data_IF_400189292201
#
_entry.id   IF_400189292201
#
_cell.length_a   1.000
_cell.length_b   1.000
_cell.length_c   1.000
_cell.angle_alpha   90.00
_cell.angle_beta   90.00
_cell.angle_gamma   90.00
#
_symmetry.space_group_name_H-M   'P 1'
#
loop_
_entity.id
_entity.type
_entity.pdbx_description
1 polymer ?
#
# COMPACT_ATOMS: atom_id res chain seq x y z
N UNK A 1 24.34 -47.35 33.74
CA UNK A 1 25.05 -46.31 34.50
C UNK A 1 24.37 -45.07 33.94
N UNK A 2 24.11 -43.85 34.44
CA UNK A 2 23.70 -42.45 34.06
C UNK A 2 25.10 -42.20 33.65
N UNK A 3 25.38 -41.39 32.56
CA UNK A 3 26.09 -40.34 32.26
C UNK A 3 25.99 -38.98 32.99
N UNK A 4 27.14 -38.39 33.71
CA UNK A 4 27.57 -37.09 34.37
C UNK A 4 26.65 -36.18 33.14
N UNK A 5 26.02 -35.00 33.94
CA UNK A 5 25.29 -34.01 33.52
C UNK A 5 26.48 -33.08 33.99
N UNK A 6 27.50 -32.43 32.81
CA UNK A 6 27.97 -31.29 33.05
C UNK A 6 27.17 -30.50 34.10
N UNK A 7 27.99 -29.48 34.61
CA UNK A 7 27.61 -28.42 35.29
C UNK A 7 27.59 -27.25 34.20
N UNK A 8 26.38 -26.59 34.66
CA UNK A 8 25.74 -25.48 33.79
C UNK A 8 26.81 -24.12 33.52
N UNK A 9 27.53 -24.16 32.65
CA UNK A 9 28.09 -23.21 32.20
C UNK A 9 27.70 -21.70 32.21
N UNK A 10 28.45 -20.91 33.43
CA UNK A 10 27.89 -19.50 33.60
C UNK A 10 28.35 -18.41 32.73
N UNK A 11 27.23 -17.82 31.49
CA UNK A 11 27.99 -16.84 30.93
C UNK A 11 27.72 -15.31 31.63
N UNK A 12 28.70 -14.39 31.29
CA UNK A 12 28.60 -13.00 31.96
C UNK A 12 28.28 -12.14 30.55
N UNK A 13 27.32 -11.39 30.19
CA UNK A 13 27.30 -10.58 28.91
C UNK A 13 27.58 -9.07 29.62
N UNK A 14 28.41 -8.15 29.25
CA UNK A 14 29.00 -6.99 29.26
C UNK A 14 28.51 -6.11 28.05
N UNK A 15 27.59 -5.15 28.38
CA UNK A 15 26.97 -4.27 27.52
C UNK A 15 27.96 -2.82 28.30
N UNK A 16 28.48 -2.27 27.10
CA UNK A 16 28.27 -1.10 27.19
C UNK A 16 27.56 -0.24 26.55
N UNK A 17 27.31 1.02 27.38
CA UNK A 17 26.30 2.35 26.47
C UNK A 17 26.96 2.63 25.22
N UNK A 18 26.54 2.85 24.41
CA UNK A 18 27.03 3.44 22.76
C UNK A 18 26.65 4.70 23.04
N UNK A 19 28.35 5.27 22.41
CA UNK A 19 28.24 6.93 22.60
C UNK A 19 27.48 7.53 22.00
N UNK A 20 26.79 8.43 22.54
CA UNK A 20 26.01 9.21 22.17
C UNK A 20 26.52 10.28 20.78
N UNK A 21 28.24 10.44 20.80
CA UNK A 21 28.46 11.74 19.94
C UNK A 21 29.24 10.72 18.97
N UNK A 22 28.48 9.62 18.53
CA UNK A 22 28.56 8.66 17.32
C UNK A 22 28.47 9.51 15.89
N UNK A 23 29.78 9.61 15.31
CA UNK A 23 29.44 10.32 13.74
C UNK A 23 28.83 9.51 12.68
N UNK A 24 28.07 9.00 12.39
CA UNK A 24 27.57 8.63 10.87
C UNK A 24 28.13 9.51 9.67
N UNK A 25 28.96 8.42 9.06
CA UNK A 25 29.36 8.68 7.47
C UNK A 25 28.41 7.93 6.45
N UNK A 26 27.98 8.19 5.60
CA UNK A 26 27.33 7.82 4.76
C UNK A 26 27.73 7.80 3.40
N UNK A 27 27.63 6.66 2.59
CA UNK A 27 28.04 7.07 1.33
C UNK A 27 26.65 7.38 0.32
N UNK A 28 26.74 7.44 -0.82
CA UNK A 28 25.27 7.89 -1.57
C UNK A 28 24.72 6.69 -2.06
N UNK A 29 23.53 6.46 -1.85
CA UNK A 29 22.30 5.23 -1.88
C UNK A 29 22.24 4.73 -0.18
N UNK A 30 21.91 3.48 -0.14
CA UNK A 30 21.34 3.02 0.86
C UNK A 30 22.52 2.63 2.46
N UNK A 31 22.56 2.96 3.56
CA UNK A 31 23.61 2.68 4.37
C UNK A 31 23.13 2.37 5.82
N UNK A 32 22.77 1.40 6.25
CA UNK A 32 22.73 0.63 7.12
C UNK A 32 23.06 1.45 8.57
N UNK A 33 22.21 1.59 9.71
CA UNK A 33 22.51 2.39 10.55
C UNK A 33 21.78 1.93 12.06
N UNK A 34 22.28 2.08 12.69
CA UNK A 34 21.85 1.62 14.19
C UNK A 34 21.19 3.46 14.99
N UNK A 35 19.98 3.57 15.37
CA UNK A 35 19.82 4.79 15.91
C UNK A 35 19.77 5.16 17.43
N UNK A 36 20.80 6.09 18.07
CA UNK A 36 21.25 5.73 19.14
C UNK A 36 20.53 7.32 19.60
N UNK A 37 19.60 8.06 19.35
CA UNK A 37 18.78 9.04 19.84
C UNK A 37 17.49 9.05 20.66
N UNK A 38 16.94 9.94 21.39
CA UNK A 38 16.30 9.82 22.22
C UNK A 38 14.61 8.48 21.14
N UNK A 39 14.37 7.65 21.78
CA UNK A 39 13.04 6.92 21.41
C UNK A 39 12.13 7.34 21.44
N UNK A 40 11.64 7.16 20.37
CA UNK A 40 10.29 7.18 19.43
C UNK A 40 10.13 8.55 19.01
N UNK A 41 11.34 9.83 18.85
CA UNK A 41 11.71 10.92 18.36
C UNK A 41 11.04 10.99 16.82
N UNK A 42 10.42 12.06 16.75
CA UNK A 42 9.99 12.26 15.29
C UNK A 42 10.93 12.22 14.23
N UNK A 43 10.64 11.57 12.71
CA UNK A 43 11.89 11.56 12.18
C UNK A 43 12.61 13.13 11.82
N UNK A 44 12.07 13.97 11.10
CA UNK A 44 12.66 14.87 10.92
C UNK A 44 13.28 16.34 12.10
N UNK A 45 12.51 15.51 13.32
CA UNK A 45 12.83 16.28 14.45
C UNK A 45 14.22 15.51 15.25
N UNK A 46 14.98 14.34 14.65
CA UNK A 46 15.65 13.48 15.25
C UNK A 46 17.06 14.10 14.23
N UNK A 47 16.80 14.21 12.89
CA UNK A 47 17.96 14.73 11.69
C UNK A 47 18.41 16.03 11.79
N UNK A 48 19.47 16.32 11.81
CA UNK A 48 20.13 18.15 11.71
C UNK A 48 19.26 18.24 10.09
N UNK A 49 18.77 19.61 10.40
CA UNK A 49 18.07 20.47 9.31
C UNK A 49 19.36 20.83 8.15
N UNK A 50 20.77 20.18 8.27
CA UNK A 50 21.77 20.51 7.42
C UNK A 50 21.90 19.41 6.52
N UNK A 51 21.63 18.22 7.05
CA UNK A 51 21.68 17.21 6.39
C UNK A 51 20.19 16.50 5.47
N UNK A 52 19.25 17.28 5.90
CA UNK A 52 17.91 16.45 6.07
C UNK A 52 17.64 16.57 4.33
N UNK A 53 17.89 17.30 3.73
CA UNK A 53 17.80 17.80 2.39
C UNK A 53 18.47 16.69 1.36
N UNK A 54 19.62 16.28 1.88
CA UNK A 54 20.29 15.18 0.97
C UNK A 54 19.84 13.51 1.51
N UNK A 55 19.00 13.48 2.07
CA UNK A 55 18.31 11.91 3.04
C UNK A 55 16.77 11.57 2.06
N UNK A 56 17.34 10.49 0.91
CA UNK A 56 16.25 10.41 0.11
C UNK A 56 15.15 9.83 0.76
N UNK A 57 15.48 9.25 1.50
CA UNK A 57 14.12 7.82 1.99
C UNK A 57 14.72 7.05 3.29
N UNK A 58 14.19 6.26 4.13
CA UNK A 58 14.52 5.58 5.23
C UNK A 58 13.51 4.52 4.91
N UNK A 59 14.32 3.10 5.62
CA UNK A 59 13.18 2.19 5.52
C UNK A 59 13.74 1.16 7.05
N UNK A 60 12.49 0.67 7.38
CA UNK A 60 12.44 -0.09 8.49
C UNK A 60 12.42 -1.43 8.39
N UNK A 61 11.94 -2.32 9.22
CA UNK A 61 11.22 -3.95 9.52
C UNK A 61 9.94 -3.17 8.77
N UNK A 62 9.25 -3.89 7.65
CA UNK A 62 7.84 -2.98 6.93
C UNK A 62 7.25 -1.61 7.28
N UNK A 63 8.12 -0.90 7.42
CA UNK A 63 8.12 0.86 7.36
C UNK A 63 8.91 1.14 6.77
N UNK A 64 8.14 1.87 5.79
CA UNK A 64 9.01 3.33 5.28
C UNK A 64 8.59 4.70 5.27
N UNK A 65 9.44 6.09 5.42
CA UNK A 65 9.23 7.18 4.66
C UNK A 65 10.30 8.00 3.83
N UNK A 66 9.84 8.58 2.92
CA UNK A 66 10.62 9.73 1.80
C UNK A 66 10.37 11.04 1.98
N UNK A 67 11.09 11.58 1.35
CA UNK A 67 10.56 13.30 1.79
C UNK A 67 10.04 13.93 0.62
N UNK A 68 8.80 14.40 0.42
CA UNK A 68 8.26 15.66 -0.36
C UNK A 68 8.99 16.73 -0.46
N UNK A 69 8.81 17.37 -1.78
CA UNK A 69 9.47 18.41 -2.72
C UNK A 69 9.59 19.22 -1.78
N UNK A 70 8.75 19.69 -0.60
CA UNK A 70 8.61 20.93 0.87
C UNK A 70 9.75 20.14 1.55
N UNK A 71 10.30 19.60 1.81
CA UNK A 71 10.76 18.77 3.15
C UNK A 71 10.05 17.96 3.86
N UNK A 72 8.48 17.92 3.78
CA UNK A 72 7.60 16.80 4.54
C UNK A 72 8.32 15.72 4.61
N UNK A 73 7.85 14.91 5.64
CA UNK A 73 8.21 13.21 5.87
C UNK A 73 6.99 12.51 5.37
N UNK A 74 6.67 12.25 4.52
CA UNK A 74 5.58 11.01 4.10
C UNK A 74 5.77 9.60 4.34
N UNK A 75 4.53 8.62 4.67
CA UNK A 75 4.60 7.22 4.84
C UNK A 75 4.50 6.33 6.17
N UNK A 76 4.89 5.15 6.26
CA UNK A 76 4.39 4.62 7.56
C UNK A 76 5.48 4.84 8.47
N UNK A 77 6.86 4.88 8.02
CA UNK A 77 7.38 4.88 9.27
C UNK A 77 7.70 6.96 9.88
N UNK A 78 7.03 6.87 11.27
CA UNK A 78 6.97 8.23 11.19
C UNK A 78 7.77 8.63 12.64
N UNK A 79 8.59 7.72 12.96
CA UNK A 79 9.38 7.74 14.32
C UNK A 79 10.89 7.06 14.11
N UNK A 80 11.32 8.12 14.84
CA UNK A 80 12.68 6.76 15.37
C UNK A 80 12.80 6.12 16.43
N UNK A 81 13.17 4.79 16.54
CA UNK A 81 13.11 3.78 17.67
C UNK A 81 14.08 2.83 18.19
N UNK A 82 14.78 2.87 19.38
CA UNK A 82 16.33 2.56 19.62
C UNK A 82 15.96 0.69 19.54
N UNK A 83 17.35 0.19 19.36
CA UNK A 83 17.14 -0.84 19.37
C UNK A 83 16.55 -1.42 17.70
N UNK A 84 16.14 -0.72 16.98
CA UNK A 84 15.90 -0.63 15.52
C UNK A 84 17.29 -0.50 14.30
N UNK A 85 17.06 -1.10 13.07
CA UNK A 85 17.96 -1.17 12.49
C UNK A 85 17.48 -0.23 11.29
N UNK A 86 18.36 0.96 10.34
CA UNK A 86 17.12 1.57 9.39
C UNK A 86 18.28 1.85 8.39
N UNK A 87 17.98 1.59 6.80
CA UNK A 87 18.80 1.90 5.78
C UNK A 87 18.56 3.51 5.47
N UNK A 88 19.17 4.42 5.58
CA UNK A 88 19.19 5.85 5.06
C UNK A 88 19.40 5.88 3.78
N UNK A 89 19.02 6.24 2.91
CA UNK A 89 19.17 7.07 1.73
C UNK A 89 20.18 8.06 1.08
N UNK A 90 20.69 7.99 1.05
CA UNK A 90 21.83 9.96 0.66
C UNK A 90 22.01 9.91 -0.83
N UNK A 91 21.70 11.12 -1.31
CA UNK A 91 21.95 11.34 -2.89
C UNK A 91 23.17 11.68 -2.61
N UNK A 92 24.47 12.33 -1.53
CA UNK A 92 25.61 12.63 -1.86
C UNK A 92 26.43 11.59 -1.08
N UNK A 93 27.75 11.42 -1.27
CA UNK A 93 29.07 11.01 -0.65
C UNK A 93 29.84 11.24 0.62
N UNK A 94 29.93 10.80 1.26
CA UNK A 94 30.56 11.21 2.82
C UNK A 94 29.67 12.13 3.62
N UNK A 95 28.51 12.14 3.60
CA UNK A 95 27.78 13.04 4.65
C UNK A 95 27.93 12.51 6.25
N UNK A 96 28.33 13.34 6.59
CA UNK A 96 28.56 13.45 8.23
C UNK A 96 27.47 13.39 9.09
N UNK A 97 26.84 13.16 10.04
CA UNK A 97 26.42 13.86 10.97
C UNK A 97 26.15 13.00 12.42
N UNK A 98 25.21 13.30 13.23
CA UNK A 98 24.94 12.56 14.54
C UNK A 98 23.74 13.28 14.92
N UNK A 99 22.93 12.15 15.43
CA UNK A 99 21.43 12.40 15.83
C UNK A 99 21.49 13.14 17.32
N UNK A 100 20.45 14.90 16.93
CA UNK A 100 20.75 15.35 18.44
C UNK A 100 20.08 14.49 19.76
N UNK A 101 21.27 14.75 20.50
CA UNK A 101 21.34 14.16 21.75
C UNK A 101 20.74 15.21 22.80
N UNK A 102 19.96 16.19 22.80
CA UNK A 102 19.60 16.83 24.17
C UNK A 102 19.68 15.92 25.07
N UNK A 103 20.66 15.72 26.64
CA UNK A 103 20.44 14.56 27.19
C UNK A 103 19.63 14.17 28.57
N UNK A 104 18.01 15.00 28.29
CA UNK A 104 17.54 14.78 29.30
C UNK A 104 16.03 14.69 28.98
N UNK A 105 15.82 13.08 28.01
CA UNK A 105 14.53 12.76 27.93
C UNK A 105 14.13 11.13 27.87
N UNK A 106 14.22 10.75 28.78
CA UNK A 106 13.59 9.35 29.16
C UNK A 106 11.81 9.36 29.05
N UNK A 107 11.36 9.77 28.06
CA UNK A 107 10.49 9.16 27.46
C UNK A 107 10.43 8.15 26.93
N UNK A 108 9.45 6.74 27.79
CA UNK A 108 9.32 5.62 27.42
C UNK A 108 7.88 6.05 26.36
N UNK A 109 7.85 6.66 25.01
CA UNK A 109 6.75 6.38 23.95
C UNK A 109 6.48 4.65 23.88
N UNK A 110 5.44 4.71 23.86
CA UNK A 110 4.76 2.86 23.92
C UNK A 110 4.88 2.80 22.42
N UNK A 111 5.61 2.28 21.60
CA UNK A 111 5.57 2.20 20.55
C UNK A 111 4.35 1.23 20.03
N UNK A 112 3.33 2.07 19.50
CA UNK A 112 2.57 0.92 18.84
C UNK A 112 2.98 0.34 17.80
N UNK A 113 3.81 -0.86 18.22
CA UNK A 113 3.61 -2.08 17.25
C UNK A 113 2.86 -1.93 16.40
N UNK A 114 3.00 -1.63 14.63
CA UNK A 114 1.91 -1.83 13.61
C UNK A 114 2.36 -3.30 13.65
N UNK A 115 1.27 -4.25 13.55
CA UNK A 115 0.93 -5.40 13.31
C UNK A 115 0.08 -5.37 11.69
N UNK A 116 1.61 -5.79 10.91
CA UNK A 116 1.19 -5.55 9.12
C UNK A 116 -0.01 -6.32 9.03
N UNK A 117 -1.09 -7.19 9.74
CA UNK A 117 -1.58 -8.31 9.34
C UNK A 117 -2.57 -7.84 10.51
N UNK A 118 -2.78 -6.58 11.19
CA UNK A 118 -3.69 -6.38 12.19
C UNK A 118 -5.43 -5.98 11.50
N UNK A 119 -6.58 -6.92 11.79
CA UNK A 119 -7.72 -6.99 11.11
C UNK A 119 -7.57 -7.34 9.27
N UNK A 120 -6.13 -8.13 8.95
CA UNK A 120 -6.78 -8.90 7.90
C UNK A 120 -7.20 -9.81 8.21
N UNK A 121 -8.07 -10.34 6.90
CA UNK A 121 -8.39 -11.87 7.09
C UNK A 121 -7.54 -12.85 6.67
N UNK A 122 -6.97 -13.87 7.47
CA UNK A 122 -6.13 -14.86 7.52
C UNK A 122 -5.44 -14.93 6.10
N UNK A 123 -6.14 -15.21 5.01
CA UNK A 123 -5.49 -15.15 3.78
C UNK A 123 -4.90 -13.78 2.76
N UNK A 124 -5.16 -12.98 3.62
CA UNK A 124 -4.54 -11.48 2.89
C UNK A 124 -3.06 -11.41 4.22
N UNK A 125 -2.68 -12.21 5.27
CA UNK A 125 -1.37 -12.30 5.79
C UNK A 125 -0.19 -12.50 5.13
N UNK A 126 0.82 -11.87 5.45
CA UNK A 126 2.01 -11.95 4.75
C UNK A 126 2.95 -11.69 5.84
N UNK A 127 4.31 -12.21 5.86
CA UNK A 127 5.49 -12.56 6.71
C UNK A 127 6.33 -11.38 6.61
N UNK A 128 6.73 -10.62 7.49
CA UNK A 128 8.16 -10.21 7.00
C UNK A 128 9.12 -10.57 6.96
N UNK A 129 9.70 -10.60 5.90
CA UNK A 129 11.09 -10.92 5.17
C UNK A 129 12.33 -10.18 5.20
N UNK A 130 13.22 -10.35 5.41
CA UNK A 130 14.43 -9.67 5.11
C UNK A 130 14.96 -8.68 3.75
N UNK A 131 14.23 -9.30 3.08
CA UNK A 131 14.43 -8.65 1.61
C UNK A 131 12.78 -7.88 1.30
N UNK A 132 13.01 -6.53 1.27
CA UNK A 132 11.43 -5.54 1.15
C UNK A 132 12.04 -4.63 0.57
N UNK A 133 11.03 -4.25 -0.74
CA UNK A 133 10.64 -2.45 -0.76
C UNK A 133 9.78 -2.43 -0.58
N UNK A 134 9.35 -0.82 -1.47
CA UNK A 134 8.19 -0.21 -1.06
C UNK A 134 7.47 0.95 -1.40
N UNK A 135 6.49 0.63 -2.06
CA UNK A 135 5.66 1.92 -3.18
C UNK A 135 4.82 2.63 -2.59
N UNK A 136 5.00 3.52 -2.82
CA UNK A 136 4.04 4.79 -2.61
C UNK A 136 2.98 5.64 -3.35
N UNK A 137 2.20 6.01 -2.52
CA UNK A 137 0.94 5.81 -3.52
C UNK A 137 0.97 7.38 -2.91
N UNK A 138 0.16 8.74 -3.83
CA UNK A 138 -0.60 9.46 -2.96
C UNK A 138 -1.81 10.18 -3.29
N UNK A 139 -2.43 9.03 -4.48
CA UNK A 139 -3.94 8.64 -4.67
C UNK A 139 -4.52 7.24 -5.33
N UNK A 140 -5.31 6.87 -4.71
CA UNK A 140 -6.14 5.28 -4.67
C UNK A 140 -7.14 5.59 -5.54
N UNK A 141 -7.84 5.48 -6.45
CA UNK A 141 -9.22 5.85 -6.91
C UNK A 141 -9.70 4.56 -7.57
N UNK A 142 -11.02 4.64 -7.02
CA UNK A 142 -11.78 3.76 -8.20
C UNK A 142 -13.29 4.51 -8.19
N UNK A 143 -13.43 4.03 -9.75
CA UNK A 143 -14.48 4.76 -10.40
C UNK A 143 -14.26 6.45 -10.73
N UNK A 144 -12.79 6.78 -10.32
CA UNK A 144 -12.85 8.62 -10.58
C UNK A 144 -12.33 8.99 -9.37
N UNK A 145 -12.78 7.98 -8.30
CA UNK A 145 -13.45 8.54 -7.14
C UNK A 145 -11.91 7.83 -5.36
N UNK A 146 -11.59 8.86 -4.59
CA UNK A 146 -10.67 8.49 -3.63
C UNK A 146 -11.91 7.37 -2.88
N UNK A 147 -10.47 6.23 -2.26
CA UNK A 147 -10.86 4.97 -1.31
C UNK A 147 -11.04 5.99 -0.17
N UNK A 148 -11.94 5.72 1.12
CA UNK A 148 -12.00 5.63 2.28
C UNK A 148 -10.68 5.50 2.89
N UNK A 149 -10.48 6.09 4.29
CA UNK A 149 -9.18 5.94 5.26
C UNK A 149 -10.18 4.54 5.74
N UNK A 150 -8.62 3.22 6.07
CA UNK A 150 -9.26 2.23 6.81
C UNK A 150 -9.24 0.86 5.96
N UNK A 151 -9.72 1.67 4.58
CA UNK A 151 -9.53 0.17 3.38
C UNK A 151 -7.89 -0.31 3.36
N UNK A 152 -7.96 -1.35 2.90
CA UNK A 152 -6.85 -2.22 2.43
C UNK A 152 -6.03 -1.76 0.85
N UNK A 153 -4.93 -1.79 0.67
CA UNK A 153 -4.05 -1.98 -0.30
C UNK A 153 -3.32 -3.56 -0.19
N UNK A 154 -3.39 -3.96 -0.83
CA UNK A 154 -2.79 -5.53 -0.84
C UNK A 154 -1.54 -5.51 -2.19
N UNK A 155 -0.45 -5.62 -1.70
CA UNK A 155 0.73 -6.40 -2.76
C UNK A 155 0.61 -8.01 -2.97
N UNK A 156 0.61 -7.89 -4.47
CA UNK A 156 0.46 -9.35 -4.60
C UNK A 156 1.79 -9.62 -5.98
N UNK A 157 2.48 -11.26 -5.79
CA UNK A 157 3.06 -11.62 -6.34
C UNK A 157 2.80 -12.73 -7.22
N UNK A 158 2.18 -12.86 -8.57
CA UNK A 158 1.53 -13.96 -9.51
C UNK A 158 0.65 -14.67 -8.24
N UNK A 159 -0.51 -13.43 -7.57
CA UNK A 159 -1.27 -13.88 -6.78
C UNK A 159 -1.59 -14.21 -5.36
N UNK A 160 -0.07 -14.32 -5.20
CA UNK A 160 0.42 -14.33 -3.22
C UNK A 160 0.77 -13.20 -2.87
N UNK A 161 0.09 -12.95 -1.90
CA UNK A 161 -0.02 -11.58 -0.63
C UNK A 161 1.33 -11.49 -0.48
N UNK A 162 2.36 -11.05 -0.70
CA UNK A 162 2.91 -10.14 -0.48
C UNK A 162 3.68 -8.82 0.64
N UNK A 163 2.93 -8.52 0.71
CA UNK A 163 2.96 -7.17 1.12
C UNK A 163 1.43 -6.39 1.43
N UNK A 164 0.94 -5.62 2.42
CA UNK A 164 -0.27 -4.87 2.66
C UNK A 164 -0.08 -3.59 3.29
N UNK A 165 -0.91 -2.46 3.11
CA UNK A 165 -1.31 -1.37 3.89
C UNK A 165 -2.39 -0.95 3.81
N UNK A 166 -3.13 -0.40 5.14
CA UNK A 166 -4.23 0.43 5.26
C UNK A 166 -3.83 1.64 4.90
N UNK A 167 -4.63 1.82 3.86
CA UNK A 167 -4.77 3.58 3.88
C UNK A 167 -5.31 4.48 4.44
N UNK A 168 -4.46 5.75 4.69
CA UNK A 168 -5.02 6.81 5.99
C UNK A 168 -5.21 8.30 5.36
N UNK A 169 -5.60 7.96 4.00
CA UNK A 169 -5.89 9.57 3.07
C UNK A 169 -4.63 10.01 2.52
N UNK A 170 -3.87 10.32 3.22
CA UNK A 170 -2.39 10.53 2.78
C UNK A 170 -1.47 9.61 2.04
N UNK A 171 -0.25 10.62 1.73
CA UNK A 171 0.90 9.71 0.89
C UNK A 171 1.24 8.61 1.50
N UNK A 172 1.24 7.04 1.33
CA UNK A 172 1.62 6.02 2.05
C UNK A 172 2.45 5.12 1.44
N UNK A 173 3.24 4.12 1.78
CA UNK A 173 3.82 3.14 1.27
C UNK A 173 3.05 1.92 1.82
N UNK A 174 3.30 1.16 0.58
CA UNK A 174 2.76 -0.60 0.46
C UNK A 174 3.98 -1.29 0.39
N UNK A 175 4.57 -2.00 1.55
CA UNK A 175 5.87 -2.53 1.57
C UNK A 175 5.70 -3.81 0.61
N UNK A 176 6.60 -4.71 -0.28
CA UNK A 176 6.44 -5.54 -0.69
C UNK A 176 7.70 -6.36 -0.68
N UNK A 177 7.32 -7.83 0.22
CA UNK A 177 8.29 -8.50 0.59
C UNK A 177 8.73 -9.17 -0.70
N UNK A 178 10.33 -9.55 -0.67
CA UNK A 178 11.16 -10.33 -1.33
C UNK A 178 11.18 -12.08 -0.57
N UNK A 179 11.83 -12.53 -1.68
CA UNK A 179 12.19 -14.04 -1.00
C UNK A 179 13.53 -14.00 -0.28
N UNK A 180 13.90 -14.49 0.91
CA UNK A 180 14.60 -14.11 1.45
C UNK A 180 15.62 -15.47 1.83
N UNK A 181 14.98 -16.59 1.11
CA UNK A 181 15.26 -18.20 1.76
C UNK A 181 14.81 -18.63 2.73
N UNK A 182 13.99 -18.24 3.64
CA UNK A 182 12.94 -18.61 4.61
C UNK A 182 11.59 -19.27 3.63
N UNK A 183 11.28 -20.22 4.53
CA UNK A 183 10.45 -21.14 3.22
C UNK A 183 8.86 -20.45 3.08
N UNK A 184 8.73 -19.53 4.12
CA UNK A 184 7.69 -18.80 4.12
C UNK A 184 7.20 -17.73 3.01
N UNK A 185 8.83 -17.05 2.67
CA UNK A 185 9.15 -15.89 1.59
C UNK A 185 9.05 -16.85 -0.06
N UNK A 186 8.94 -18.10 -0.07
CA UNK A 186 9.32 -18.98 -0.90
C UNK A 186 8.86 -18.16 -2.60
N UNK A 187 7.32 -17.92 -2.38
CA UNK A 187 6.78 -17.12 -3.44
C UNK A 187 6.97 -15.56 -3.70
N UNK A 188 7.69 -15.01 -2.88
CA UNK A 188 7.50 -13.47 -2.48
C UNK A 188 8.03 -12.96 -3.75
N UNK A 189 8.27 -11.73 -4.12
CA UNK A 189 9.34 -11.14 -5.05
C UNK A 189 10.61 -11.38 -5.64
N UNK A 190 10.85 -11.72 -6.80
CA UNK A 190 12.54 -12.13 -7.15
C UNK A 190 13.39 -10.43 -7.65
N UNK A 191 14.05 -10.38 -7.77
CA UNK A 191 15.08 -9.07 -9.04
C UNK A 191 13.75 -9.55 -9.76
N UNK A 192 13.37 -8.13 -10.28
CA UNK A 192 12.93 -7.78 -12.01
C UNK A 192 11.26 -8.10 -11.81
N UNK A 193 10.80 -8.81 -10.86
CA UNK A 193 9.61 -8.84 -10.80
C UNK A 193 9.02 -7.56 -10.63
N UNK A 194 7.58 -7.63 -11.08
CA UNK A 194 6.48 -6.10 -10.86
C UNK A 194 5.55 -6.92 -10.14
N UNK A 195 5.40 -6.61 -8.88
CA UNK A 195 4.31 -6.49 -7.79
C UNK A 195 2.84 -5.95 -8.52
N UNK A 196 1.89 -6.78 -8.00
CA UNK A 196 0.17 -6.56 -8.44
C UNK A 196 -0.06 -5.73 -7.10
N UNK A 197 -1.21 -4.48 -7.42
CA UNK A 197 -1.56 -4.02 -6.28
C UNK A 197 -3.50 -3.92 -6.38
N UNK A 198 -3.70 -4.43 -5.35
CA UNK A 198 -5.44 -4.53 -5.13
C UNK A 198 -6.13 -3.91 -3.87
N UNK A 199 -7.04 -3.29 -3.84
CA UNK A 199 -7.99 -3.04 -3.04
C UNK A 199 -8.29 -3.54 -2.01
N UNK A 200 -8.79 -4.29 -1.21
CA UNK A 200 -9.55 -5.11 -0.11
C UNK A 200 -10.46 -3.89 0.59
N UNK A 201 -11.64 -4.23 0.62
CA UNK A 201 -12.59 -3.23 1.41
C UNK A 201 -13.24 -4.29 2.30
N UNK A 202 -12.88 -3.95 3.44
CA UNK A 202 -13.37 -4.86 4.59
C UNK A 202 -15.01 -4.45 4.77
N UNK A 203 -15.23 -4.15 4.70
CA UNK A 203 -16.46 -3.54 5.02
C UNK A 203 -18.03 -4.53 3.96
N UNK A 204 -17.72 -4.41 2.61
CA UNK A 204 -18.02 -5.59 1.61
C UNK A 204 -17.44 -6.79 1.50
N UNK A 205 -16.09 -7.25 2.07
CA UNK A 205 -15.09 -8.05 1.44
C UNK A 205 -14.58 -8.22 0.04
N UNK A 206 -14.82 -6.73 -0.84
CA UNK A 206 -14.54 -6.95 -2.05
C UNK A 206 -13.10 -6.69 -2.03
N UNK A 207 -12.73 -7.28 -3.50
CA UNK A 207 -11.20 -7.30 -3.96
C UNK A 207 -10.97 -6.41 -5.51
N UNK A 208 -10.33 -5.45 -5.64
CA UNK A 208 -10.69 -4.68 -6.62
C UNK A 208 -9.46 -4.56 -7.34
N UNK A 209 -8.98 -4.78 -8.47
CA UNK A 209 -7.70 -4.82 -9.12
C UNK A 209 -7.09 -3.42 -9.25
N UNK A 210 -5.99 -3.16 -9.32
CA UNK A 210 -5.39 -1.53 -8.84
C UNK A 210 -4.42 -1.65 -10.58
N UNK A 211 -4.25 -0.87 -11.11
CA UNK A 211 -3.16 -0.66 -12.27
C UNK A 211 -2.14 0.67 -11.78
N UNK A 212 -1.53 1.31 -12.50
CA UNK A 212 -0.54 2.46 -12.50
C UNK A 212 0.41 1.61 -12.72
N UNK A 213 1.90 2.91 -12.93
CA UNK A 213 3.03 2.76 -13.64
C UNK A 213 4.03 2.14 -12.96
N UNK A 214 3.73 0.77 -12.39
CA UNK A 214 4.66 -0.15 -11.40
C UNK A 214 5.88 -0.38 -11.64
N UNK A 215 7.41 0.07 -10.83
CA UNK A 215 8.34 -0.35 -11.34
C UNK A 215 8.71 -1.75 -10.83
N UNK A 216 9.36 -2.41 -11.45
CA UNK A 216 9.91 -3.35 -11.10
C UNK A 216 10.47 -3.68 -9.71
N UNK A 217 10.25 -4.55 -9.15
CA UNK A 217 10.86 -5.00 -7.84
C UNK A 217 12.21 -5.27 -7.58
N UNK A 218 12.86 -4.05 -6.88
CA UNK A 218 14.24 -4.38 -6.51
C UNK A 218 14.77 -4.19 -5.36
N UNK A 219 15.38 -5.51 -4.36
CA UNK A 219 15.69 -4.97 -3.02
C UNK A 219 15.63 -3.92 -1.94
N UNK A 220 15.29 -3.66 -1.12
CA UNK A 220 15.67 -2.38 -0.50
C UNK A 220 15.51 -0.74 -0.98
N UNK A 221 14.53 -0.58 -1.94
CA UNK A 221 14.08 0.34 -2.84
C UNK A 221 12.87 1.24 -2.36
N UNK A 222 12.87 1.91 -2.53
CA UNK A 222 11.43 2.94 -2.31
C UNK A 222 11.10 3.54 -3.99
N UNK A 223 9.83 3.02 -4.76
CA UNK A 223 9.62 3.53 -5.28
C UNK A 223 8.21 4.29 -5.63
N UNK A 224 8.14 5.91 -5.85
CA UNK A 224 7.32 6.73 -5.81
C UNK A 224 6.20 6.18 -7.21
N UNK A 225 4.90 5.71 -7.27
CA UNK A 225 3.88 5.42 -7.93
C UNK A 225 3.06 6.77 -8.57
N UNK A 226 2.56 7.17 -7.34
CA UNK A 226 1.55 8.36 -7.59
C UNK A 226 0.24 7.58 -7.41
N UNK A 227 -0.46 7.33 -8.63
CA UNK A 227 -1.88 7.25 -8.67
C UNK A 227 -2.20 5.78 -8.86
N UNK A 228 -2.94 4.69 -8.37
CA UNK A 228 -3.75 3.88 -8.82
C UNK A 228 -5.06 3.93 -8.70
N UNK A 229 -5.31 3.27 -9.97
CA UNK A 229 -6.62 3.37 -10.13
C UNK A 229 -7.13 1.73 -10.48
N UNK A 230 -8.39 1.43 -10.48
CA UNK A 230 -9.25 0.43 -11.25
C UNK A 230 -8.71 0.25 -12.23
N UNK A 231 -8.70 -0.50 -12.45
CA UNK A 231 -9.23 -1.11 -13.91
C UNK A 231 -10.67 -1.00 -14.47
N UNK A 232 -11.17 -0.44 -15.31
CA UNK A 232 -12.52 0.03 -15.59
C UNK A 232 -12.30 -0.88 -16.63
N UNK A 233 -13.22 -2.09 -16.98
CA UNK A 233 -13.17 -2.80 -18.02
C UNK A 233 -14.25 -2.19 -19.18
N UNK A 234 -13.70 -1.43 -20.00
CA UNK A 234 -14.68 -1.12 -21.20
C UNK A 234 -15.12 -2.11 -22.18
N UNK A 235 -16.16 -1.90 -22.60
CA UNK A 235 -16.55 -3.37 -23.69
C UNK A 235 -15.94 -3.24 -24.55
N UNK A 236 -15.94 -3.67 -25.71
CA UNK A 236 -15.20 -3.68 -26.80
C UNK A 236 -16.61 -2.87 -27.86
N UNK A 237 -17.16 -3.27 -27.56
CA UNK A 237 -18.50 -2.54 -28.67
C UNK A 237 -19.99 -2.24 -27.77
N UNK A 238 -21.14 -1.55 -28.29
CA UNK A 238 -22.46 -1.54 -27.89
C UNK A 238 -22.97 -2.82 -27.59
N UNK A 239 -23.56 -3.06 -26.85
CA UNK A 239 -24.79 -4.30 -26.57
C UNK A 239 -25.80 -4.17 -25.75
N UNK A 240 -26.97 -4.76 -26.43
CA UNK A 240 -28.03 -4.37 -25.38
C UNK A 240 -28.24 -5.80 -24.82
N UNK A 241 -28.51 -5.90 -23.50
CA UNK A 241 -28.67 -7.10 -22.70
C UNK A 241 -30.19 -7.71 -22.67
N UNK A 242 -30.53 -8.62 -22.43
CA UNK A 242 -31.74 -9.36 -22.36
C UNK A 242 -32.53 -8.81 -20.98
N UNK A 243 -33.71 -8.05 -21.04
CA UNK A 243 -34.48 -7.90 -19.86
C UNK A 243 -34.36 -8.92 -18.92
N UNK A 244 -34.27 -9.13 -17.60
CA UNK A 244 -34.18 -10.09 -16.74
C UNK A 244 -34.34 -9.62 -15.49
N UNK A 245 -35.29 -10.07 -14.60
CA UNK A 245 -36.13 -11.19 -15.65
C UNK A 245 -37.71 -10.86 -16.04
N UNK A 246 -37.72 -11.54 -17.60
CA UNK A 246 -38.66 -11.20 -17.94
C UNK A 246 -38.68 -13.08 -18.57
N UNK A 247 -40.20 -13.62 -18.43
CA UNK A 247 -41.28 -12.78 -18.27
C UNK A 247 -42.19 -13.04 -17.48
N UNK A 248 -43.24 -12.50 -16.74
CA UNK A 248 -44.48 -11.94 -15.68
C UNK A 248 -43.58 -11.30 -14.29
N UNK A 249 -42.53 -10.69 -14.25
CA UNK A 249 -41.87 -9.84 -13.54
C UNK A 249 -42.54 -8.19 -13.37
N UNK A 250 -42.84 -7.61 -12.34
CA UNK A 250 -43.37 -6.15 -12.44
C UNK A 250 -41.68 -5.27 -12.86
N UNK A 251 -40.77 -6.16 -12.32
CA UNK A 251 -39.34 -4.89 -12.76
C UNK A 251 -38.27 -6.16 -13.25
N UNK A 252 -37.69 -5.47 -14.00
CA UNK A 252 -36.69 -5.96 -15.04
C UNK A 252 -35.61 -4.95 -15.05
N UNK A 253 -34.73 -6.05 -14.92
CA UNK A 253 -33.10 -4.96 -15.50
C UNK A 253 -32.98 -5.60 -16.64
N UNK A 254 -32.26 -4.25 -17.43
CA UNK A 254 -32.40 -4.09 -18.96
C UNK A 254 -30.29 -3.49 -18.87
N UNK A 255 -29.62 -4.52 -19.32
CA UNK A 255 -28.12 -3.88 -19.05
C UNK A 255 -27.39 -3.91 -20.27
N UNK A 256 -26.85 -2.78 -20.21
CA UNK A 256 -26.21 -2.40 -22.04
C UNK A 256 -24.90 -2.18 -21.32
N UNK A 257 -23.96 -1.74 -22.51
CA UNK A 257 -23.20 -1.78 -22.74
C UNK A 257 -22.13 -0.76 -23.25
N UNK A 258 -21.47 0.37 -23.21
CA UNK A 258 -21.57 1.32 -23.90
C UNK A 258 -19.55 1.61 -24.31
N UNK A 259 -18.58 1.17 -25.26
CA UNK A 259 -17.40 1.18 -25.92
C UNK A 259 -16.89 2.40 -25.63
N UNK A 260 -17.73 3.56 -25.60
CA UNK A 260 -17.03 5.21 -25.58
C UNK A 260 -18.22 5.58 -25.50
N UNK A 261 -18.02 6.58 -24.73
CA UNK A 261 -18.72 7.91 -24.35
C UNK A 261 -19.92 8.56 -25.86
N UNK A 262 -21.18 8.56 -25.95
CA UNK A 262 -21.71 8.55 -26.22
C UNK A 262 -22.96 9.56 -26.28
N UNK A 263 -24.41 9.93 -27.12
CA UNK A 263 -25.29 9.87 -27.12
C UNK A 263 -26.33 8.79 -27.09
N UNK A 264 -27.16 8.77 -26.13
CA UNK A 264 -28.07 7.25 -26.34
C UNK A 264 -28.87 7.53 -25.93
N UNK A 265 -30.52 6.87 -26.17
CA UNK A 265 -31.68 6.95 -26.44
C UNK A 265 -32.40 5.23 -26.41
N UNK A 266 -32.32 5.19 -24.68
CA UNK A 266 -33.53 3.63 -24.36
C UNK A 266 -34.67 3.98 -24.28
N UNK A 267 -35.35 3.61 -25.10
CA UNK A 267 -37.33 3.70 -24.80
C UNK A 267 -37.82 2.35 -24.95
N UNK A 268 -38.88 1.97 -24.31
CA UNK A 268 -39.45 1.10 -23.94
C UNK A 268 -41.09 1.16 -25.45
N UNK A 269 -40.97 0.60 -26.11
CA UNK A 269 -42.24 0.34 -27.07
C UNK A 269 -42.96 -0.98 -26.76
N UNK A 270 -44.58 -0.40 -27.39
CA UNK A 270 -45.72 -1.87 -27.26
C UNK A 270 -45.38 -2.55 -28.69
N UNK A 271 -46.53 -3.91 -28.55
CA UNK A 271 -46.64 -4.15 -29.54
C UNK A 271 -46.79 -3.04 -30.59
N UNK A 272 -47.91 -2.58 -31.01
CA UNK A 272 -48.31 -1.49 -31.62
C UNK A 272 -47.47 -0.20 -32.27
N UNK A 273 -46.11 -0.35 -31.35
CA UNK A 273 -44.99 0.82 -31.52
C UNK A 273 -45.23 2.18 -30.71
N UNK A 274 -46.05 1.58 -30.07
CA UNK A 274 -46.47 3.16 -29.33
C UNK A 274 -45.53 3.22 -28.31
N UNK A 275 -44.64 4.46 -28.27
CA UNK A 275 -43.54 4.35 -26.86
C UNK A 275 -44.12 4.82 -25.12
N UNK A 276 -44.08 3.75 -24.78
CA UNK A 276 -44.62 3.87 -23.35
C UNK A 276 -43.41 4.53 -22.22
N UNK A 277 -42.13 4.08 -22.84
CA UNK A 277 -41.45 5.37 -21.60
C UNK A 277 -39.83 5.12 -22.00
N UNK A 278 -39.37 6.30 -21.74
CA UNK A 278 -37.92 6.39 -21.91
C UNK A 278 -36.97 6.38 -20.65
N UNK A 279 -36.50 5.20 -21.12
CA UNK A 279 -35.64 5.19 -20.02
C UNK A 279 -34.07 5.86 -19.46
N UNK A 280 -33.60 6.60 -20.51
CA UNK A 280 -31.97 6.93 -20.82
C UNK A 280 -32.42 7.58 -22.05
N UNK A 281 -32.09 9.45 -21.89
CA UNK A 281 -31.93 10.04 -22.82
C UNK A 281 -30.38 11.06 -22.47
N UNK A 282 -29.21 11.07 -22.76
CA UNK A 282 -28.84 11.59 -22.90
C UNK A 282 -27.10 11.72 -23.15
N UNK A 283 -25.92 11.93 -23.01
CA UNK A 283 -25.04 11.44 -22.97
C UNK A 283 -24.78 10.24 -21.76
N UNK A 284 -23.97 9.29 -22.06
CA UNK A 284 -23.81 8.40 -21.42
C UNK A 284 -22.57 7.57 -21.60
N UNK A 285 -21.47 7.81 -20.13
CA UNK A 285 -20.17 7.69 -20.31
C UNK A 285 -19.73 5.94 -20.75
N UNK A 286 -18.64 5.35 -20.81
CA UNK A 286 -18.22 4.03 -21.79
C UNK A 286 -18.40 3.30 -20.15
N UNK A 287 -18.28 1.90 -20.53
CA UNK A 287 -18.69 1.03 -19.38
C UNK A 287 -20.09 0.32 -19.67
N UNK A 288 -20.34 -0.90 -18.29
CA UNK A 288 -21.36 -1.25 -18.27
C UNK A 288 -22.49 -0.77 -16.95
N UNK A 289 -23.56 -0.51 -18.40
CA UNK A 289 -24.54 -0.10 -17.43
C UNK A 289 -26.00 -0.88 -17.19
N UNK A 290 -26.60 -0.71 -16.31
CA UNK A 290 -27.46 -1.66 -15.41
C UNK A 290 -28.75 -0.41 -15.60
N UNK A 291 -30.37 -0.58 -16.03
CA UNK A 291 -31.32 0.43 -15.50
C UNK A 291 -32.63 -0.77 -15.21
N UNK A 292 -33.30 -0.75 -14.12
CA UNK A 292 -34.12 -1.00 -13.76
C UNK A 292 -35.72 -0.63 -14.23
N UNK A 293 -36.46 -1.27 -14.50
CA UNK A 293 -37.43 -0.61 -15.50
C UNK A 293 -38.72 -1.35 -14.84
N UNK A 294 -39.66 -0.41 -14.41
CA UNK A 294 -41.17 -0.96 -13.43
C UNK A 294 -41.67 -0.83 -14.51
N UNK A 295 -42.63 -2.44 -14.84
CA UNK A 295 -44.19 -2.24 -15.71
C UNK A 295 -45.12 -2.14 -15.33
N UNK A 296 -45.34 -2.06 -13.85
CA UNK A 296 -47.01 -1.95 -12.89
C UNK A 296 -47.25 -0.29 -13.11
N UNK A 297 -46.10 0.68 -13.61
CA UNK A 297 -46.78 1.88 -13.35
C UNK A 297 -47.37 2.29 -14.87
N UNK A 298 -48.10 1.25 -15.66
CA UNK A 298 -48.42 1.85 -16.90
C UNK A 298 -50.09 1.22 -17.64
#
# INVERSE_FOLDING_TARGET
>A
EEEPIDPPISYSIDAFPTNPSIIYNLDMGPNLISYVGPDGAEIGEALPDDIEEHITGIISAGVATLQNGDGEWMGSLQNWNVLKGYWISSDIDNLEFSFASDGLVRKHYTEKKLNPNQNLPDEFRYEQSTQQSFYFFDAVLVDGLDIYPGEWILATNNGEVVGARQWNGEVIDVPVMGKDGNSKSSAYCVEGDIPEFKLYRSSTGELIDLTGEIPSWTNNTISFVGTLENVVEIPDAFRLGNPYPNPFNPTTSITFDVASECELKLSIFDIQGRLIEELVSGVVQAGYHEIQWNAKSQ
#
